data_IF_765832346025
#
_entry.id   IF_765832346025
#
_cell.length_a   1.000
_cell.length_b   1.000
_cell.length_c   1.000
_cell.angle_alpha   90.00
_cell.angle_beta   90.00
_cell.angle_gamma   90.00
#
_symmetry.space_group_name_H-M   'P 1'
#
loop_
_entity.id
_entity.type
_entity.pdbx_description
1 polymer ?
#
# COMPACT_ATOMS: atom_id res chain seq x y z
N UNK A 1 10.40 7.52 -29.64
CA UNK A 1 10.14 6.03 -29.26
C UNK A 1 10.68 6.05 -28.29
N UNK A 2 10.13 6.01 -26.54
CA UNK A 2 10.74 5.58 -25.52
C UNK A 2 9.88 4.34 -24.83
N UNK A 3 10.79 3.28 -25.49
CA UNK A 3 10.24 1.83 -24.79
C UNK A 3 11.31 1.87 -23.61
N UNK A 4 11.17 2.62 -22.24
CA UNK A 4 12.37 1.98 -21.47
C UNK A 4 11.30 2.63 -19.89
N UNK A 5 10.02 2.29 -19.85
CA UNK A 5 9.19 2.44 -18.68
C UNK A 5 8.76 1.16 -17.75
N UNK A 6 9.06 0.08 -18.23
CA UNK A 6 8.97 -1.32 -17.49
C UNK A 6 9.46 -1.04 -15.87
N UNK A 7 8.16 -0.76 -15.29
CA UNK A 7 8.80 -0.57 -13.57
C UNK A 7 8.52 -2.59 -14.09
N UNK A 8 9.70 -3.50 -13.43
CA UNK A 8 9.09 -4.62 -13.08
C UNK A 8 8.23 -4.97 -12.48
N UNK A 9 7.02 -5.24 -12.69
CA UNK A 9 5.74 -5.62 -11.78
C UNK A 9 6.15 -6.43 -11.37
N UNK A 10 6.09 -6.71 -10.13
CA UNK A 10 6.30 -8.18 -9.27
C UNK A 10 4.73 -8.73 -9.85
N UNK A 11 4.94 -10.15 -10.20
CA UNK A 11 3.82 -10.89 -10.42
C UNK A 11 3.31 -10.99 -8.88
N UNK A 12 1.91 -11.32 -9.17
CA UNK A 12 0.86 -12.24 -7.86
C UNK A 12 1.41 -13.16 -7.06
N UNK A 13 2.37 -14.11 -8.02
CA UNK A 13 2.81 -15.29 -7.16
C UNK A 13 4.15 -14.45 -6.60
N UNK A 14 4.85 -13.53 -6.84
CA UNK A 14 6.20 -13.23 -6.29
C UNK A 14 5.60 -12.23 -4.82
N UNK A 15 4.67 -11.43 -5.22
CA UNK A 15 4.16 -10.63 -4.19
C UNK A 15 3.30 -11.67 -2.74
N UNK A 16 2.98 -13.00 -3.38
CA UNK A 16 2.33 -13.70 -2.21
C UNK A 16 3.30 -14.52 -1.81
N UNK A 17 4.37 -15.19 -1.83
CA UNK A 17 5.50 -15.78 -1.85
C UNK A 17 5.97 -14.81 -0.65
N UNK A 18 6.69 -13.23 -0.64
CA UNK A 18 6.70 -12.62 0.17
C UNK A 18 6.35 -12.60 1.25
N UNK A 19 5.11 -12.01 0.87
CA UNK A 19 4.31 -12.04 2.02
C UNK A 19 4.24 -12.88 3.05
N UNK A 20 4.07 -14.41 2.66
CA UNK A 20 4.00 -15.78 3.10
C UNK A 20 5.76 -15.74 3.74
N UNK A 21 6.79 -15.69 3.33
CA UNK A 21 7.98 -15.81 3.87
C UNK A 21 8.01 -14.51 5.06
N UNK A 22 7.72 -13.46 4.32
CA UNK A 22 7.54 -12.27 5.72
C UNK A 22 6.64 -12.46 6.81
N UNK A 23 5.56 -12.99 6.80
CA UNK A 23 5.07 -13.49 8.26
C UNK A 23 5.04 -14.77 8.61
N UNK A 24 6.16 -15.66 7.93
CA UNK A 24 6.28 -17.11 8.72
C UNK A 24 7.71 -17.25 9.10
N UNK A 25 8.73 -16.18 8.89
CA UNK A 25 9.68 -16.20 9.23
C UNK A 25 10.68 -14.88 10.09
N UNK A 26 9.77 -13.93 9.77
CA UNK A 26 9.37 -12.63 10.53
C UNK A 26 9.11 -12.64 11.76
N UNK A 27 9.67 -11.36 12.72
CA UNK A 27 9.19 -11.69 14.57
C UNK A 27 7.76 -10.36 14.28
N UNK A 28 7.96 -10.06 13.12
CA UNK A 28 6.13 -9.42 13.45
C UNK A 28 5.32 -9.36 12.49
N UNK A 29 4.57 -9.37 12.63
CA UNK A 29 2.86 -9.69 11.57
C UNK A 29 2.52 -7.94 10.88
N UNK A 30 2.70 -7.52 9.69
CA UNK A 30 2.17 -6.31 9.25
C UNK A 30 0.58 -6.09 9.20
N UNK A 31 0.39 -7.84 8.65
CA UNK A 31 -0.93 -7.84 8.58
C UNK A 31 -1.98 -7.20 9.66
N UNK A 32 -1.33 -7.81 11.08
CA UNK A 32 -1.76 -7.32 12.34
C UNK A 32 -1.76 -6.04 12.89
N UNK A 33 -0.52 -5.53 12.34
CA UNK A 33 -0.26 -4.35 12.87
C UNK A 33 -1.58 -2.96 11.77
N UNK A 34 -1.42 -3.39 10.83
CA UNK A 34 -2.13 -2.19 9.86
C UNK A 34 -3.75 -2.07 10.88
N UNK A 35 -4.50 -2.79 10.80
CA UNK A 35 -5.82 -2.26 11.44
C UNK A 35 -5.34 -1.82 12.92
N UNK A 36 -4.60 -2.38 13.61
CA UNK A 36 -4.45 -1.23 14.76
C UNK A 36 -3.81 -0.11 14.88
N UNK A 37 -3.17 0.60 13.81
CA UNK A 37 -2.51 1.75 13.55
C UNK A 37 -3.52 2.48 12.96
N UNK A 38 -4.41 2.36 12.05
CA UNK A 38 -5.28 2.96 11.21
C UNK A 38 -6.40 3.80 12.09
N UNK A 39 -6.70 3.80 13.15
CA UNK A 39 -7.81 4.43 14.34
C UNK A 39 -8.97 4.22 13.57
N UNK A 40 -9.43 2.62 13.75
CA UNK A 40 -10.35 2.95 12.35
C UNK A 40 -11.66 2.43 13.46
N UNK A 41 -12.87 3.45 13.43
CA UNK A 41 -13.67 3.65 13.53
C UNK A 41 -15.43 2.79 13.24
N UNK A 42 -16.14 2.19 13.85
CA UNK A 42 -17.30 2.05 13.16
C UNK A 42 -18.14 3.15 12.09
N UNK A 43 -18.50 2.37 11.28
CA UNK A 43 -19.45 2.64 10.14
C UNK A 43 -18.36 4.07 9.13
N UNK A 44 -17.26 3.87 9.55
CA UNK A 44 -15.96 4.98 8.75
C UNK A 44 -16.41 4.56 7.38
N UNK A 45 -16.43 5.77 6.23
CA UNK A 45 -16.48 5.56 4.61
C UNK A 45 -14.58 5.37 4.29
N UNK A 46 -14.57 4.18 4.49
CA UNK A 46 -12.61 3.72 4.23
C UNK A 46 -12.56 3.01 2.31
N UNK A 47 -11.40 4.06 2.14
CA UNK A 47 -10.80 3.62 0.94
C UNK A 47 -9.32 3.04 0.69
N UNK A 48 -9.12 1.56 0.44
CA UNK A 48 -8.31 1.37 0.29
C UNK A 48 -7.36 1.72 -1.45
N UNK A 49 -6.51 2.38 -1.38
CA UNK A 49 -5.69 2.63 -2.95
C UNK A 49 -4.74 1.78 -3.23
N UNK A 50 -4.42 1.16 -4.47
CA UNK A 50 -3.70 0.17 -4.83
C UNK A 50 -4.14 -1.11 -3.69
N UNK A 51 -5.22 -1.64 -3.69
CA UNK A 51 -6.06 -2.71 -2.92
C UNK A 51 -5.27 -4.47 -3.42
N UNK A 52 -4.68 -4.59 -4.43
CA UNK A 52 -4.25 -5.86 -4.69
C UNK A 52 -5.44 -6.83 -4.68
N UNK A 53 -5.24 -8.24 -4.25
CA UNK A 53 -6.26 -8.70 -4.16
C UNK A 53 -7.47 -8.67 -2.48
N UNK A 54 -7.02 -7.57 -2.15
CA UNK A 54 -8.35 -6.81 -1.11
C UNK A 54 -8.05 -7.60 0.06
N UNK A 55 -6.47 -7.98 0.00
CA UNK A 55 -6.30 -8.88 1.60
C UNK A 55 -6.48 -7.84 2.65
N UNK A 56 -6.09 -6.52 2.84
CA UNK A 56 -6.16 -5.53 3.63
C UNK A 56 -7.40 -4.55 4.03
N UNK A 57 -8.01 -4.24 2.97
CA UNK A 57 -9.73 -4.04 2.69
C UNK A 57 -10.53 -5.00 3.76
N UNK A 58 -10.49 -6.77 3.35
CA UNK A 58 -10.94 -7.40 4.15
C UNK A 58 -10.83 -7.35 5.46
N UNK A 59 -9.67 -7.23 6.19
CA UNK A 59 -9.56 -7.32 7.63
C UNK A 59 -10.04 -5.64 8.18
N UNK A 60 -9.83 -4.76 7.66
CA UNK A 60 -10.36 -3.60 7.92
C UNK A 60 -12.02 -3.21 7.81
N UNK A 61 -12.52 -4.01 6.98
CA UNK A 61 -14.19 -4.29 6.74
C UNK A 61 -14.54 -5.29 7.66
N UNK A 62 -13.51 -6.07 8.29
CA UNK A 62 -14.19 -6.64 9.82
C UNK A 62 -14.20 -5.91 10.74
N UNK A 63 -13.21 -4.91 11.22
CA UNK A 63 -13.30 -3.89 12.24
C UNK A 63 -14.15 -2.94 11.89
N UNK A 64 -14.47 -2.08 10.88
CA UNK A 64 -15.57 -0.89 10.19
C UNK A 64 -16.79 -1.33 10.39
N UNK A 65 -17.53 -2.82 9.85
CA UNK A 65 -18.88 -3.10 10.21
C UNK A 65 -19.81 -2.49 9.30
N UNK A 66 -19.38 -1.38 9.03
CA UNK A 66 -20.56 -0.59 8.52
C UNK A 66 -20.92 -0.85 7.01
N UNK A 67 -22.33 -1.18 6.55
CA UNK A 67 -22.66 -0.69 5.27
C UNK A 67 -22.53 -0.34 4.17
N UNK A 68 -21.71 -0.34 3.15
CA UNK A 68 -21.40 0.76 1.85
C UNK A 68 -20.35 1.56 2.70
N UNK A 69 -19.58 0.81 3.38
CA UNK A 69 -18.35 1.48 3.90
C UNK A 69 -16.93 1.53 3.53
N UNK A 70 -17.27 0.19 2.94
CA UNK A 70 -15.58 -0.26 2.44
C UNK A 70 -15.53 -0.20 0.81
N UNK A 71 -14.62 0.51 0.42
CA UNK A 71 -14.05 0.89 -1.07
C UNK A 71 -12.53 0.92 -1.39
N UNK A 72 -12.61 -0.35 -2.22
CA UNK A 72 -11.20 0.10 -2.61
C UNK A 72 -11.04 -0.05 -4.14
N UNK A 73 -9.64 0.08 -4.93
CA UNK A 73 -9.26 0.22 -5.93
C UNK A 73 -8.14 -0.35 -5.86
N UNK A 74 -7.86 -0.81 -7.66
CA UNK A 74 -6.41 -1.52 -8.15
C UNK A 74 -6.93 -1.33 -9.78
N UNK A 75 -5.48 -0.54 -10.40
CA UNK A 75 -5.67 -1.00 -11.65
C UNK A 75 -5.25 -2.08 -12.35
N UNK A 76 -5.32 -3.29 -11.61
CA UNK A 76 -5.14 -4.53 -12.19
C UNK A 76 -6.31 -5.15 -12.00
N UNK A 77 -6.98 -5.46 -13.42
CA UNK A 77 -8.31 -6.00 -13.67
C UNK A 77 -8.30 -7.77 -13.02
N UNK A 78 -7.28 -8.16 -12.79
CA UNK A 78 -7.03 -9.33 -12.32
C UNK A 78 -6.95 -9.32 -11.05
N UNK A 79 -6.44 -8.68 -9.91
CA UNK A 79 -6.26 -8.53 -9.13
C UNK A 79 -7.63 -8.04 -8.14
N UNK A 80 -8.58 -7.38 -9.04
CA UNK A 80 -10.00 -7.07 -8.85
C UNK A 80 -11.38 -8.36 -8.61
N UNK A 81 -10.63 -8.91 -9.97
CA UNK A 81 -11.21 -10.45 -10.08
C UNK A 81 -11.05 -11.33 -8.85
N UNK A 82 -9.85 -11.22 -7.96
CA UNK A 82 -9.27 -11.99 -7.50
C UNK A 82 -10.19 -11.82 -5.84
N UNK A 83 -10.35 -9.77 -5.76
CA UNK A 83 -10.72 -9.28 -4.54
C UNK A 83 -12.23 -9.95 -4.45
N UNK A 84 -12.86 -9.44 -5.78
CA UNK A 84 -14.58 -9.97 -5.47
C UNK A 84 -14.36 -11.41 -5.07
N UNK A 85 -13.85 -12.62 -6.00
CA UNK A 85 -13.68 -13.84 -5.59
C UNK A 85 -13.45 -13.98 -3.67
N UNK A 86 -12.25 -13.55 -3.14
CA UNK A 86 -12.04 -13.94 -2.01
C UNK A 86 -12.91 -13.34 -1.32
N UNK A 87 -13.62 -11.95 -1.51
CA UNK A 87 -14.90 -11.07 -0.66
C UNK A 87 -16.16 -11.18 -0.82
N UNK A 88 -16.91 -12.72 -1.77
CA UNK A 88 -17.73 -12.62 -2.11
C UNK A 88 -18.99 -13.26 -1.15
N UNK A 89 -18.16 -13.51 0.27
CA UNK A 89 -19.00 -13.78 2.00
C UNK A 89 -18.60 -12.84 2.68
N UNK A 90 -18.03 -11.55 2.47
CA UNK A 90 -17.68 -10.70 3.57
C UNK A 90 -19.15 -10.30 3.85
N UNK A 91 -19.03 -9.60 5.11
CA UNK A 91 -20.11 -8.59 5.31
C UNK A 91 -19.01 -7.85 6.52
N UNK A 92 -19.03 -6.41 6.59
CA UNK A 92 -19.95 -5.39 5.03
C UNK A 92 -19.19 -6.14 3.88
N UNK A 93 -20.08 -5.81 2.91
CA UNK A 93 -19.89 -5.81 1.85
C UNK A 93 -18.72 -4.68 1.37
N UNK A 94 -18.05 -5.01 -0.11
CA UNK A 94 -16.99 -4.54 -0.14
C UNK A 94 -16.88 -3.76 -1.47
N UNK A 95 -16.82 -2.39 -2.04
CA UNK A 95 -16.88 -2.09 -3.27
C UNK A 95 -15.81 -1.97 -3.79
N UNK A 96 -15.44 -2.85 -5.12
CA UNK A 96 -14.33 -2.90 -6.13
C UNK A 96 -13.98 -2.17 -6.74
N UNK A 97 -13.13 -1.26 -7.06
CA UNK A 97 -12.79 -0.08 -8.79
C UNK A 97 -12.14 -1.00 -9.46
N UNK A 98 -11.96 -1.30 -11.03
CA UNK A 98 -10.44 -1.15 -11.69
C UNK A 98 -10.65 -0.01 -11.94
N UNK A 99 -9.12 0.79 -11.42
CA UNK A 99 -8.89 1.99 -11.60
C UNK A 99 -7.53 2.31 -11.39
N UNK A 100 -6.81 2.89 -12.35
CA UNK A 100 -5.54 3.85 -11.55
C UNK A 100 -6.16 4.75 -10.29
N UNK A 101 -4.79 4.68 -9.54
CA UNK A 101 -5.07 5.84 -8.24
C UNK A 101 -4.75 6.96 -8.86
N UNK A 102 -4.21 7.51 -10.13
CA UNK A 102 -3.90 8.59 -10.53
C UNK A 102 -5.12 9.10 -11.57
N UNK A 103 -6.35 8.77 -11.56
CA UNK A 103 -7.43 9.30 -12.24
C UNK A 103 -8.74 9.65 -10.68
N UNK A 104 -8.28 9.15 -9.66
CA UNK A 104 -9.27 9.33 -8.21
C UNK A 104 -9.35 10.75 -8.59
N UNK A 105 -8.50 11.69 -9.11
CA UNK A 105 -9.00 13.32 -8.57
C UNK A 105 -10.25 13.95 -9.97
N UNK A 106 -9.68 13.06 -11.09
CA UNK A 106 -10.94 12.69 -12.34
C UNK A 106 -12.44 12.41 -12.30
N UNK A 107 -12.37 10.96 -11.31
CA UNK A 107 -13.08 10.28 -11.12
C UNK A 107 -14.52 10.35 -10.91
N UNK A 108 -16.06 10.01 -11.14
CA UNK A 108 -17.29 10.47 -10.98
C UNK A 108 -17.48 9.17 -10.00
N UNK A 109 -16.53 8.21 -9.50
CA UNK A 109 -17.05 6.97 -9.07
C UNK A 109 -17.10 7.62 -7.23
N UNK A 110 -15.94 8.73 -6.69
CA UNK A 110 -16.21 9.17 -5.10
C UNK A 110 -16.44 10.51 -5.54
N UNK A 111 -17.31 11.21 -4.68
CA UNK A 111 -17.61 12.91 -4.27
C UNK A 111 -16.51 13.43 -3.42
N UNK A 112 -16.46 14.48 -3.90
CA UNK A 112 -15.54 15.16 -2.73
C UNK A 112 -16.04 15.07 -1.37
N UNK A 113 -15.42 15.37 -0.05
CA UNK A 113 -15.75 15.01 1.06
C UNK A 113 -16.15 13.89 1.58
N UNK A 114 -16.20 12.93 1.13
CA UNK A 114 -16.86 11.33 1.46
C UNK A 114 -16.21 10.56 1.94
N UNK A 115 -14.76 10.00 2.08
CA UNK A 115 -14.09 9.51 3.02
C UNK A 115 -13.67 9.88 4.42
N UNK A 116 -13.48 9.19 5.44
CA UNK A 116 -13.38 9.16 6.86
C UNK A 116 -11.72 8.88 7.11
N UNK A 117 -11.42 7.91 6.02
CA UNK A 117 -10.10 7.64 5.86
C UNK A 117 -9.36 7.40 4.15
N UNK A 118 -8.55 7.01 3.87
CA UNK A 118 -7.50 6.93 2.80
C UNK A 118 -6.81 6.56 2.97
N UNK A 119 -5.83 4.79 2.64
CA UNK A 119 -5.03 4.09 3.01
C UNK A 119 -4.66 3.86 1.68
N UNK A 120 -2.93 3.37 1.95
CA UNK A 120 -2.83 2.56 0.91
C UNK A 120 -1.51 2.21 1.56
N UNK A 121 -1.49 0.97 0.80
CA UNK A 121 0.08 -0.42 2.04
C UNK A 121 0.69 -0.69 0.32
N UNK A 122 2.06 -0.58 0.22
CA UNK A 122 2.86 -1.15 -0.59
C UNK A 122 2.55 -0.95 -1.99
N UNK A 123 1.76 0.44 -2.29
CA UNK A 123 1.37 0.59 -3.33
C UNK A 123 1.59 2.12 -4.09
N UNK A 124 1.65 3.09 -2.60
CA UNK A 124 1.77 4.36 -3.19
C UNK A 124 3.31 4.76 -4.32
N UNK A 125 3.77 4.33 -4.04
CA UNK A 125 5.29 4.36 -5.08
C UNK A 125 5.01 3.72 -6.50
N UNK A 126 4.10 3.23 -6.83
CA UNK A 126 3.33 3.10 -8.49
C UNK A 126 2.80 4.06 -9.22
N UNK A 127 1.93 5.88 -8.21
CA UNK A 127 1.69 6.74 -8.87
C UNK A 127 2.76 7.31 -9.91
N UNK A 128 2.48 7.97 -10.96
CA UNK A 128 2.93 8.88 -11.77
C UNK A 128 3.47 10.35 -11.55
N UNK A 129 2.79 10.64 -9.95
CA UNK A 129 3.27 11.70 -8.93
C UNK A 129 2.68 11.79 -8.12
N UNK A 130 3.29 11.91 -6.83
CA UNK A 130 2.65 11.91 -5.53
C UNK A 130 2.05 12.77 -5.31
N UNK A 131 2.38 14.36 -5.19
CA UNK A 131 1.79 15.08 -4.87
C UNK A 131 0.79 15.58 -5.45
N UNK A 132 0.50 15.28 -6.44
CA UNK A 132 -1.30 15.28 -7.74
C UNK A 132 -1.83 14.23 -7.12
N UNK A 133 -1.34 12.74 -6.88
CA UNK A 133 -2.56 11.58 -6.07
C UNK A 133 -2.70 12.35 -4.81
N UNK A 134 -2.04 13.11 -3.90
CA UNK A 134 -2.04 13.59 -2.41
C UNK A 134 -3.26 14.44 -2.41
N UNK A 135 -2.86 15.40 -3.54
CA UNK A 135 -3.99 16.69 -3.91
C UNK A 135 -5.18 15.83 -3.92
N UNK A 136 -5.25 14.96 -4.64
CA UNK A 136 -6.72 14.03 -5.72
C UNK A 136 -7.35 13.61 -4.23
N UNK A 137 -6.29 13.07 -3.60
CA UNK A 137 -7.16 12.14 -2.53
C UNK A 137 -7.82 12.91 -1.46
N UNK A 138 -6.82 14.33 -0.70
CA UNK A 138 -7.22 15.55 0.07
C UNK A 138 -8.43 15.77 -0.03
N UNK A 139 -8.84 15.81 -1.83
CA UNK A 139 -10.40 15.91 -1.92
C UNK A 139 -11.53 15.63 -1.80
N UNK A 140 -10.96 14.22 -1.81
CA UNK A 140 -12.32 12.98 -1.52
C UNK A 140 -12.07 13.02 0.21
N UNK A 141 -11.12 13.21 0.90
CA UNK A 141 -11.54 13.33 2.30
C UNK A 141 -12.74 14.59 2.83
N UNK A 142 -12.98 14.12 3.70
CA UNK A 142 -14.24 14.78 4.38
C UNK A 142 -13.08 15.85 5.62
N UNK A 143 -13.45 17.12 6.26
CA UNK A 143 -12.66 18.01 6.98
C UNK A 143 -11.66 17.18 7.94
N UNK A 144 -12.37 16.39 8.50
CA UNK A 144 -11.98 15.77 9.64
C UNK A 144 -11.19 14.45 9.08
N UNK A 145 -11.23 14.14 7.90
CA UNK A 145 -10.75 13.29 7.46
C UNK A 145 -9.10 12.69 7.53
N UNK A 146 -8.43 11.72 7.40
CA UNK A 146 -7.06 11.14 7.49
C UNK A 146 -6.81 10.23 6.06
N UNK A 147 -5.36 10.47 6.31
CA UNK A 147 -4.61 9.76 5.15
C UNK A 147 -4.07 9.09 5.73
N UNK A 148 -3.28 7.67 5.70
CA UNK A 148 -2.85 6.75 5.88
C UNK A 148 -1.60 5.89 4.37
N UNK A 149 -0.01 6.21 4.71
CA UNK A 149 0.45 5.95 3.55
C UNK A 149 1.53 4.98 4.24
N UNK A 150 0.99 3.48 3.94
CA UNK A 150 2.62 2.16 4.47
C UNK A 150 3.22 1.97 3.58
N UNK A 151 4.39 1.87 3.49
CA UNK A 151 5.36 1.59 2.39
C UNK A 151 6.75 1.69 3.25
N UNK A 152 7.76 0.76 2.45
CA UNK A 152 8.96 0.69 2.99
C UNK A 152 9.40 2.27 3.36
N UNK A 153 10.95 2.31 3.87
CA UNK A 153 11.22 3.14 4.91
C UNK A 153 12.91 2.84 4.72
N UNK A 154 13.56 3.79 4.92
CA UNK A 154 15.43 4.06 4.70
C UNK A 154 16.15 2.69 4.84
N UNK A 155 15.91 2.34 5.78
CA UNK A 155 16.73 1.44 6.45
C UNK A 155 15.81 -0.24 6.00
N UNK A 156 14.98 -0.58 4.87
CA UNK A 156 13.94 -1.66 4.82
C UNK A 156 14.95 -1.97 3.90
N UNK A 157 14.86 -3.48 3.95
CA UNK A 157 16.54 -4.19 3.83
C UNK A 157 17.84 -4.44 3.21
N UNK A 158 17.80 -3.23 4.50
CA UNK A 158 19.67 -2.81 5.03
C UNK A 158 20.54 -3.52 4.90
N UNK A 159 20.79 -4.60 5.59
CA UNK A 159 21.47 -5.80 5.28
C UNK A 159 21.85 -6.57 4.40
N UNK A 160 20.60 -6.73 3.73
CA UNK A 160 20.76 -7.08 2.47
C UNK A 160 21.18 -6.82 1.70
N UNK A 161 21.10 -5.15 1.23
CA UNK A 161 21.60 -4.33 0.60
C UNK A 161 23.47 -4.01 0.49
N UNK A 162 23.90 -3.86 2.18
CA UNK A 162 25.07 -3.64 2.29
C UNK A 162 25.91 -5.03 2.01
N UNK A 163 25.21 -6.41 2.33
CA UNK A 163 25.92 -7.61 1.63
C UNK A 163 26.36 -7.45 0.46
N UNK A 164 25.04 -7.38 -0.60
CA UNK A 164 25.19 -7.05 -1.95
C UNK A 164 26.15 -6.56 -2.70
N UNK A 165 26.31 -5.32 -2.13
CA UNK A 165 27.21 -3.97 -2.60
C UNK A 165 28.50 -4.36 -2.21
N UNK A 166 29.02 -5.74 -1.76
CA UNK A 166 30.18 -6.13 -1.18
C UNK A 166 30.75 -7.02 -2.36
N UNK A 167 29.38 -7.27 -3.47
CA UNK A 167 29.91 -8.18 -4.44
C UNK A 167 29.75 -7.46 -5.98
N UNK A 168 28.69 -6.59 -5.81
CA UNK A 168 28.11 -6.01 -7.37
C UNK A 168 27.70 -5.01 -6.97
N UNK A 169 28.11 -3.95 -8.37
CA UNK A 169 28.10 -2.67 -8.46
C UNK A 169 26.64 -2.29 -9.00
N UNK A 170 25.77 -1.32 -8.30
CA UNK A 170 24.18 -1.83 -8.61
C UNK A 170 24.26 -0.35 -8.76
N UNK A 171 23.68 -0.17 -10.33
CA UNK A 171 23.00 1.29 -10.78
C UNK A 171 22.24 2.16 -10.00
N UNK A 172 22.67 3.50 -10.00
CA UNK A 172 22.15 4.71 -8.73
C UNK A 172 20.73 4.33 -9.13
N UNK A 173 20.13 3.87 -10.42
CA UNK A 173 18.77 4.03 -10.80
C UNK A 173 18.27 3.04 -10.34
N UNK A 174 18.83 1.73 -9.91
CA UNK A 174 18.12 0.77 -9.31
C UNK A 174 17.66 0.98 -7.52
N UNK A 175 18.66 1.24 -6.94
CA UNK A 175 19.11 1.88 -5.36
C UNK A 175 17.19 2.97 -5.39
N UNK A 176 16.90 3.99 -6.56
CA UNK A 176 15.99 4.42 -6.61
C UNK A 176 14.87 4.08 -6.24
N UNK A 177 14.37 2.54 -7.10
CA UNK A 177 13.29 1.59 -6.77
C UNK A 177 13.37 1.45 -5.34
N UNK A 178 14.23 0.65 -4.51
CA UNK A 178 14.08 0.57 -3.19
C UNK A 178 14.53 1.56 -2.32
N UNK A 179 14.55 3.20 -2.61
CA UNK A 179 14.30 4.29 -2.14
C UNK A 179 13.19 4.73 -1.51
N UNK A 180 13.08 5.07 -0.81
CA UNK A 180 11.80 5.84 -0.18
C UNK A 180 12.26 7.31 -0.43
N UNK A 181 12.24 7.86 -1.53
CA UNK A 181 12.42 9.18 -1.68
C UNK A 181 11.00 9.65 -1.59
N UNK A 182 9.69 8.49 -2.21
CA UNK A 182 8.67 8.86 -2.40
C UNK A 182 7.69 9.08 -0.89
N UNK A 183 8.62 8.40 0.14
CA UNK A 183 7.93 8.31 1.36
C UNK A 183 8.49 10.23 2.19
N UNK A 184 9.67 10.77 1.85
CA UNK A 184 9.97 11.89 2.23
C UNK A 184 9.00 13.09 1.36
N UNK A 185 8.98 12.39 0.26
CA UNK A 185 7.77 13.37 -0.42
C UNK A 185 6.46 13.67 -0.19
N UNK A 186 5.85 12.39 0.09
CA UNK A 186 5.04 12.28 1.51
C UNK A 186 4.51 12.93 2.62
N UNK A 187 5.51 12.68 3.46
CA UNK A 187 6.36 13.40 4.72
C UNK A 187 6.37 15.21 4.35
N UNK A 188 6.74 15.27 3.43
CA UNK A 188 6.88 16.87 3.25
C UNK A 188 5.90 17.95 2.79
N UNK A 189 4.76 17.22 2.09
CA UNK A 189 3.77 17.35 1.62
C UNK A 189 2.59 17.02 3.02
N UNK A 190 2.55 15.95 4.05
CA UNK A 190 1.98 16.46 5.16
C UNK A 190 2.53 17.04 6.04
N UNK A 191 3.47 17.84 6.29
CA UNK A 191 4.18 18.82 6.96
C UNK A 191 3.16 20.92 6.70
N UNK A 192 3.35 20.43 5.08
CA UNK A 192 2.51 21.69 4.26
C UNK A 192 0.90 21.22 4.75
N UNK A 193 0.08 20.50 4.79
CA UNK A 193 -1.30 20.27 4.04
C UNK A 193 -2.09 19.81 5.22
N UNK A 194 -1.44 19.09 6.50
CA UNK A 194 -1.90 18.12 7.32
C UNK A 194 -1.97 19.12 8.55
N UNK A 195 -3.08 19.18 9.44
CA UNK A 195 -2.75 19.88 11.26
C UNK A 195 -2.30 18.85 11.81
N UNK A 196 -2.01 17.32 11.94
CA UNK A 196 -1.54 16.55 12.84
C UNK A 196 -0.89 15.39 12.10
N UNK A 197 0.69 15.29 12.36
CA UNK A 197 0.49 14.42 11.29
C UNK A 197 1.28 13.06 12.98
N UNK A 198 1.30 12.05 12.34
CA UNK A 198 2.05 10.81 13.14
C UNK A 198 2.99 10.04 12.05
N UNK A 199 4.10 9.85 12.54
CA UNK A 199 4.79 8.96 12.06
C UNK A 199 5.26 7.84 12.49
N UNK A 200 4.81 6.90 11.87
CA UNK A 200 5.13 5.26 12.92
C UNK A 200 5.83 3.88 11.64
N UNK A 201 6.78 3.60 12.68
CA UNK A 201 7.67 2.84 11.89
C UNK A 201 7.37 1.62 12.37
N UNK A 202 7.00 0.12 11.61
CA UNK A 202 7.01 -0.94 11.29
C UNK A 202 7.93 -1.50 11.10
N UNK A 203 8.80 -2.40 11.90
CA UNK A 203 10.01 -3.24 12.04
C UNK A 203 9.84 -4.85 11.84
N UNK A 204 10.02 -5.53 10.88
CA UNK A 204 9.99 -6.78 11.29
C UNK A 204 11.30 -7.77 10.70
N UNK A 205 11.97 -8.32 11.37
CA UNK A 205 13.58 -8.54 11.59
C UNK A 205 12.97 -9.96 10.71
N UNK A 206 13.25 -10.42 10.03
CA UNK A 206 13.04 -12.13 9.29
C UNK A 206 14.69 -12.57 8.73
N UNK A 207 14.20 -14.07 9.65
CA UNK A 207 15.83 -14.50 9.58
C UNK A 207 15.07 -15.83 8.80
N UNK A 208 15.78 -16.04 7.44
CA UNK A 208 15.83 -16.69 6.43
C UNK A 208 16.51 -17.71 6.69
N UNK A 209 15.92 -19.39 6.63
CA UNK A 209 16.78 -20.44 7.46
C UNK A 209 17.06 -20.98 6.52
N UNK A 210 17.24 -20.90 5.16
CA UNK A 210 17.98 -21.86 3.95
C UNK A 210 17.89 -20.85 2.79
N UNK A 211 19.14 -21.22 1.76
CA UNK A 211 19.75 -20.84 0.54
C UNK A 211 18.08 -20.63 -0.43
N UNK A 212 17.79 -21.68 0.00
CA UNK A 212 16.17 -22.23 -0.58
C UNK A 212 15.20 -21.36 -0.40
N UNK A 213 14.54 -21.26 0.93
CA UNK A 213 13.91 -19.94 1.12
C UNK A 213 14.18 -18.41 0.62
N UNK A 214 15.32 -18.59 0.82
CA UNK A 214 16.31 -16.87 0.14
C UNK A 214 16.06 -16.76 -1.23
N UNK A 215 16.18 -17.51 -2.38
CA UNK A 215 15.77 -17.68 -3.21
C UNK A 215 14.33 -17.82 -3.82
N UNK A 216 13.58 -17.69 -3.28
CA UNK A 216 11.97 -17.43 -3.88
C UNK A 216 11.60 -16.02 -2.92
N UNK A 217 12.78 -15.36 -2.16
CA UNK A 217 12.06 -14.28 -1.58
C UNK A 217 12.67 -13.44 -2.57
N UNK A 218 13.93 -13.59 -3.53
CA UNK A 218 14.42 -12.11 -4.48
C UNK A 218 13.96 -12.80 -5.36
#
# INVERSE_FOLDING_TARGET
>A
MNESNNKLLDSTEDVATRVHINTTYGNNNLREWIPNHLDLKKDEKVLDVGCGNGLHIRDVANVVKGENCCFALDYDKDMISQSLKLSSNSSPKINFFTMSMDDIGTSNNFSNNFFDLIYSVYAFYYTKNEIDLLNSLKTKLKPDGRISIIGPHSDNNKDWWNFLFQFIEIDDNYCKYTNTEFMKNVENYAKINFKEIEITEFVNEISIPSIDIFRQYW
#
